data_IF_323373244407
#
_entry.id   IF_323373244407
#
_cell.length_a   1.000
_cell.length_b   1.000
_cell.length_c   1.000
_cell.angle_alpha   90.00
_cell.angle_beta   90.00
_cell.angle_gamma   90.00
#
_symmetry.space_group_name_H-M   'P 1'
#
loop_
_entity.id
_entity.type
_entity.pdbx_description
1 polymer ?
#
# COMPACT_ATOMS: atom_id res chain seq x y z
N UNK A 1 55.54 -3.78 17.46
CA UNK A 1 54.15 -4.66 17.23
C UNK A 1 52.76 -4.28 17.96
N UNK A 2 53.19 -3.71 19.27
CA UNK A 2 51.54 -3.37 19.93
C UNK A 2 50.76 -2.08 19.38
N UNK A 3 51.82 -1.02 18.74
CA UNK A 3 51.09 0.19 18.21
C UNK A 3 50.43 -0.21 17.16
N UNK A 4 50.62 -0.73 16.13
CA UNK A 4 49.93 -1.75 14.79
C UNK A 4 48.66 -2.50 14.72
N UNK A 5 48.93 -2.85 16.12
CA UNK A 5 47.42 -3.69 16.13
C UNK A 5 45.93 -3.00 16.82
N UNK A 6 46.93 -1.37 17.79
CA UNK A 6 45.87 -0.93 18.02
C UNK A 6 45.66 -0.26 16.67
N UNK A 7 46.32 0.59 15.93
CA UNK A 7 45.99 0.95 14.70
C UNK A 7 44.51 0.39 14.09
N UNK A 8 44.43 -0.88 13.65
CA UNK A 8 43.99 -1.57 13.11
C UNK A 8 42.89 -1.80 13.88
N UNK A 9 42.65 -1.80 15.10
CA UNK A 9 41.68 -2.29 16.07
C UNK A 9 40.52 -1.41 15.89
N UNK A 10 40.98 -0.10 16.05
CA UNK A 10 40.49 1.63 15.81
C UNK A 10 39.93 1.67 14.52
N UNK A 11 40.78 1.32 13.02
CA UNK A 11 39.99 1.56 11.94
C UNK A 11 38.84 0.55 11.71
N UNK A 12 39.04 -1.08 12.31
CA UNK A 12 37.90 -2.13 12.39
C UNK A 12 36.32 -1.52 12.87
N UNK A 13 36.75 -0.76 13.78
CA UNK A 13 35.69 -0.07 14.99
C UNK A 13 35.04 0.90 14.01
N UNK A 14 36.11 1.84 13.60
CA UNK A 14 35.83 3.33 12.78
C UNK A 14 35.01 2.47 11.68
N UNK A 15 35.11 1.45 11.03
CA UNK A 15 34.23 1.24 9.76
C UNK A 15 33.09 0.47 9.85
N UNK A 16 32.82 -0.19 11.25
CA UNK A 16 32.05 -1.38 11.68
C UNK A 16 30.63 -0.15 11.96
N UNK A 17 31.15 1.49 13.12
CA UNK A 17 30.50 2.37 13.02
C UNK A 17 29.60 2.97 12.11
N UNK A 18 30.81 3.23 11.24
CA UNK A 18 30.01 4.00 9.74
C UNK A 18 29.14 2.90 9.37
N UNK A 19 29.13 1.62 9.05
CA UNK A 19 28.57 0.72 8.14
C UNK A 19 27.26 0.81 9.33
N UNK A 20 27.32 0.78 10.51
CA UNK A 20 26.10 0.57 11.51
C UNK A 20 24.90 1.87 11.22
N UNK A 21 25.86 3.10 11.11
CA UNK A 21 25.12 4.38 10.95
C UNK A 21 24.37 4.63 9.59
N UNK A 22 25.19 3.57 8.49
CA UNK A 22 24.76 4.17 7.38
C UNK A 22 23.22 3.05 6.68
N UNK A 23 23.05 2.19 7.78
CA UNK A 23 21.69 1.03 7.68
C UNK A 23 21.15 1.74 8.51
N UNK A 24 21.24 2.72 9.33
CA UNK A 24 19.86 4.23 9.99
C UNK A 24 19.09 4.40 8.65
N UNK A 25 20.11 5.16 8.01
CA UNK A 25 19.58 6.21 7.04
C UNK A 25 18.57 5.90 5.84
N UNK A 26 18.62 4.80 5.51
CA UNK A 26 17.81 3.61 4.65
C UNK A 26 16.77 3.32 4.53
N UNK A 27 16.05 3.75 6.35
CA UNK A 27 14.84 3.71 6.14
C UNK A 27 14.18 4.94 6.77
N UNK A 28 14.23 6.29 6.62
CA UNK A 28 14.13 7.83 6.93
C UNK A 28 13.89 8.40 5.71
N UNK A 29 13.05 8.79 5.09
CA UNK A 29 12.62 9.85 4.60
C UNK A 29 13.38 11.26 4.38
N UNK A 30 14.26 12.25 3.46
CA UNK A 30 14.46 13.67 4.18
C UNK A 30 14.14 14.81 4.79
N UNK A 31 12.56 14.11 5.25
CA UNK A 31 11.65 14.53 6.23
C UNK A 31 11.74 14.14 7.39
N UNK A 32 12.28 12.84 7.61
CA UNK A 32 12.38 12.24 8.76
C UNK A 32 11.58 10.85 9.00
N UNK A 33 10.86 11.10 8.21
CA UNK A 33 9.29 9.74 8.17
C UNK A 33 9.87 8.76 7.74
N UNK A 34 9.91 7.44 8.19
CA UNK A 34 9.79 5.99 7.80
C UNK A 34 9.06 5.83 6.45
N UNK A 35 9.86 5.48 5.70
CA UNK A 35 9.78 5.35 3.83
C UNK A 35 8.96 4.09 4.15
N UNK A 36 7.39 4.45 3.79
CA UNK A 36 6.34 3.77 3.82
C UNK A 36 7.05 2.38 2.65
N UNK A 37 6.70 0.79 3.19
CA UNK A 37 7.34 -0.32 2.39
C UNK A 37 7.05 -1.48 3.28
N UNK A 38 7.67 -2.67 3.14
CA UNK A 38 7.57 -3.90 3.41
C UNK A 38 7.93 -3.69 4.87
N UNK A 39 6.88 -4.44 5.96
CA UNK A 39 7.38 -4.51 7.22
C UNK A 39 7.15 -3.43 7.97
N UNK A 40 6.42 -2.07 7.37
CA UNK A 40 5.93 -1.12 8.53
C UNK A 40 4.93 -0.60 8.77
N UNK A 41 3.98 -0.52 9.30
CA UNK A 41 3.01 -0.55 9.54
C UNK A 41 2.19 0.68 8.99
N UNK A 42 0.88 0.24 8.49
CA UNK A 42 0.28 0.88 7.16
C UNK A 42 -0.65 1.57 8.10
N UNK A 43 -0.17 3.27 7.90
CA UNK A 43 -1.04 4.35 8.30
C UNK A 43 -2.65 4.31 8.19
N UNK A 44 -3.05 4.68 9.78
CA UNK A 44 -4.99 4.50 9.38
C UNK A 44 -5.37 5.95 8.67
N UNK A 45 -5.68 5.83 8.15
CA UNK A 45 -6.97 6.88 7.42
C UNK A 45 -8.15 6.54 7.49
N UNK A 46 -9.21 7.56 7.48
CA UNK A 46 -10.47 7.46 7.76
C UNK A 46 -11.23 8.30 6.31
N UNK A 47 -11.78 7.49 5.80
CA UNK A 47 -12.59 8.43 4.57
C UNK A 47 -13.92 8.07 3.98
N UNK A 48 -14.74 9.01 3.21
CA UNK A 48 -15.83 8.81 2.75
C UNK A 48 -16.33 7.45 1.72
N UNK A 49 -17.01 6.36 2.09
CA UNK A 49 -17.15 5.58 1.22
C UNK A 49 -18.34 6.42 0.11
N UNK A 50 -18.49 5.58 -0.93
CA UNK A 50 -19.68 6.44 -1.89
C UNK A 50 -20.96 6.18 -1.62
N UNK A 51 -21.24 5.58 -0.46
CA UNK A 51 -22.82 5.62 0.22
C UNK A 51 -22.57 6.51 1.18
N UNK A 52 -21.47 7.60 1.43
CA UNK A 52 -21.22 8.28 2.87
C UNK A 52 -20.91 7.88 4.08
N UNK A 53 -20.76 6.82 3.78
CA UNK A 53 -20.48 6.13 5.26
C UNK A 53 -18.94 6.29 5.38
N UNK A 54 -18.75 7.05 6.74
CA UNK A 54 -17.11 7.21 6.79
C UNK A 54 -16.53 5.48 7.24
N UNK A 55 -14.94 5.23 6.50
CA UNK A 55 -14.79 3.82 6.50
C UNK A 55 -13.42 4.16 6.86
N UNK A 56 -13.02 3.66 8.50
CA UNK A 56 -11.43 3.47 8.81
C UNK A 56 -10.41 2.72 7.81
N UNK A 57 -9.12 2.66 7.99
CA UNK A 57 -8.46 1.11 8.05
C UNK A 57 -8.39 0.24 8.91
N UNK A 58 -8.80 0.84 10.37
CA UNK A 58 -8.68 -0.09 11.39
C UNK A 58 -9.76 -1.18 11.25
N UNK A 59 -11.08 -0.84 10.33
CA UNK A 59 -12.50 -1.17 10.35
C UNK A 59 -11.65 -2.54 9.96
N UNK A 60 -10.80 -2.97 9.64
CA UNK A 60 -10.46 -3.88 8.35
C UNK A 60 -9.16 -5.02 9.20
N UNK A 61 -8.75 -4.58 10.52
CA UNK A 61 -8.62 -5.87 11.24
C UNK A 61 -8.34 -7.32 11.12
N UNK A 62 -7.92 -8.18 10.97
CA UNK A 62 -8.10 -9.49 10.87
C UNK A 62 -7.97 -9.77 9.18
N UNK A 63 -8.21 -8.65 8.27
CA UNK A 63 -8.54 -9.06 7.15
C UNK A 63 -7.40 -8.77 6.25
N UNK A 64 -6.36 -9.50 4.95
CA UNK A 64 -5.41 -8.74 3.83
C UNK A 64 -6.50 -7.85 3.57
N UNK A 65 -5.57 -6.34 3.26
CA UNK A 65 -6.26 -5.53 2.46
C UNK A 65 -5.49 -5.45 0.87
N UNK A 66 -5.87 -5.54 -0.23
CA UNK A 66 -5.64 -4.38 -1.44
C UNK A 66 -6.37 -3.02 -1.18
N UNK A 67 -5.34 -2.10 -0.89
CA UNK A 67 -5.20 -0.95 -0.39
C UNK A 67 -4.77 -0.01 -2.05
N UNK A 68 -5.88 0.47 -3.04
CA UNK A 68 -5.04 0.70 -4.20
C UNK A 68 -5.77 2.42 -4.46
N UNK A 69 -4.72 3.34 -4.41
CA UNK A 69 -4.40 4.66 -4.99
C UNK A 69 -4.74 5.13 -6.04
N UNK A 70 -6.00 5.54 -6.83
CA UNK A 70 -6.42 5.79 -8.01
C UNK A 70 -7.12 6.98 -8.35
N UNK A 71 -7.48 6.82 -9.74
CA UNK A 71 -8.48 8.08 -10.23
C UNK A 71 -8.63 7.91 -11.82
N UNK A 72 -10.02 8.22 -11.91
CA UNK A 72 -11.17 8.30 -12.99
C UNK A 72 -10.09 8.35 -14.15
N UNK A 73 -9.54 9.77 -14.12
CA UNK A 73 -8.63 10.19 -15.02
C UNK A 73 -7.45 9.33 -15.19
N UNK A 74 -6.93 8.36 -14.72
CA UNK A 74 -5.75 7.55 -14.67
C UNK A 74 -5.87 6.47 -15.79
N UNK A 75 -5.30 6.29 -16.97
CA UNK A 75 -5.73 5.33 -17.73
C UNK A 75 -4.93 4.20 -17.32
N UNK A 76 -3.75 3.74 -16.99
CA UNK A 76 -3.09 2.72 -16.64
C UNK A 76 -4.30 2.44 -15.34
N UNK A 77 -4.44 3.19 -14.59
CA UNK A 77 -5.41 2.79 -13.27
C UNK A 77 -6.94 1.94 -13.99
N UNK A 78 -7.46 2.75 -15.28
CA UNK A 78 -8.56 2.04 -15.65
C UNK A 78 -8.20 0.59 -16.10
N UNK A 79 -7.25 0.36 -16.62
CA UNK A 79 -6.64 -0.81 -17.67
C UNK A 79 -6.59 -1.89 -16.25
N UNK A 80 -6.08 -1.36 -15.01
CA UNK A 80 -6.11 -2.67 -14.20
C UNK A 80 -7.18 -3.05 -13.49
N UNK A 81 -8.56 -1.99 -13.50
CA UNK A 81 -9.68 -2.24 -12.87
C UNK A 81 -10.48 -3.90 -13.52
N UNK A 82 -10.55 -4.03 -14.04
CA UNK A 82 -10.82 -6.10 -14.67
C UNK A 82 -10.18 -6.70 -14.07
N UNK A 83 -9.11 -6.49 -13.81
CA UNK A 83 -8.04 -7.90 -12.87
C UNK A 83 -8.04 -7.34 -11.57
N UNK A 84 -7.90 -6.33 -10.59
CA UNK A 84 -9.06 -5.91 -9.65
C UNK A 84 -10.31 -6.37 -9.25
N UNK A 85 -11.41 -6.48 -10.18
CA UNK A 85 -13.06 -6.70 -9.95
C UNK A 85 -12.95 -8.50 -9.92
N UNK A 86 -11.60 -9.00 -10.76
CA UNK A 86 -11.96 -10.66 -10.83
C UNK A 86 -10.95 -11.03 -9.17
N UNK A 87 -9.89 -10.55 -8.95
CA UNK A 87 -9.47 -11.10 -7.45
C UNK A 87 -10.68 -10.82 -6.41
N UNK A 88 -11.54 -9.86 -6.44
CA UNK A 88 -12.46 -9.36 -5.51
C UNK A 88 -13.31 -10.20 -5.34
N UNK A 89 -13.79 -11.29 -6.56
CA UNK A 89 -15.28 -11.60 -6.79
C UNK A 89 -14.52 -13.15 -6.45
N UNK A 90 -13.29 -13.59 -6.73
CA UNK A 90 -12.59 -14.57 -6.21
C UNK A 90 -12.57 -14.73 -4.29
N UNK A 91 -12.36 -13.53 -3.76
CA UNK A 91 -11.55 -13.47 -2.77
C UNK A 91 -12.19 -12.78 -1.66
N UNK A 92 -13.92 -12.18 -2.09
CA UNK A 92 -14.29 -11.29 -1.07
C UNK A 92 -15.56 -12.16 0.10
N UNK A 93 -15.49 -13.49 -0.22
CA UNK A 93 -15.92 -14.13 0.86
C UNK A 93 -15.16 -14.54 1.69
N UNK A 94 -13.34 -14.33 1.77
CA UNK A 94 -12.62 -14.69 2.81
C UNK A 94 -12.43 -13.58 3.69
N UNK A 95 -11.05 -13.66 4.32
CA UNK A 95 -10.72 -12.89 5.25
C UNK A 95 -10.06 -11.58 4.62
N UNK A 96 -10.72 -11.09 3.09
CA UNK A 96 -10.08 -9.98 2.50
C UNK A 96 -11.10 -9.21 2.32
N UNK A 97 -10.14 -7.71 1.43
CA UNK A 97 -11.28 -6.72 0.90
C UNK A 97 -9.94 -5.74 0.31
N UNK A 98 -10.81 -5.20 -0.85
CA UNK A 98 -9.73 -4.25 -1.78
C UNK A 98 -10.81 -3.07 -0.93
N UNK A 99 -9.36 -1.81 -0.82
CA UNK A 99 -10.01 -0.38 -0.59
C UNK A 99 -9.26 0.19 -1.92
N UNK A 100 -10.33 0.58 -3.01
CA UNK A 100 -9.90 1.62 -3.51
C UNK A 100 -9.95 3.45 -3.78
N UNK A 101 -9.01 3.81 -3.48
CA UNK A 101 -9.07 5.19 -2.69
C UNK A 101 -9.12 5.93 -4.13
N UNK A 102 -10.32 6.88 -4.50
CA UNK A 102 -10.03 7.49 -5.27
C UNK A 102 -9.52 8.91 -5.11
N UNK A 103 -8.48 9.84 -6.02
CA UNK A 103 -8.05 10.80 -5.67
C UNK A 103 -8.92 11.94 -6.82
N UNK A 104 -9.74 11.56 -7.07
CA UNK A 104 -10.94 12.46 -7.77
C UNK A 104 -11.33 13.38 -7.22
N UNK A 105 -11.08 14.85 -7.62
CA UNK A 105 -11.42 16.38 -6.89
C UNK A 105 -13.10 16.23 -6.42
N UNK A 106 -13.68 15.58 -7.66
CA UNK A 106 -15.25 15.43 -7.90
C UNK A 106 -15.55 14.84 -7.19
N UNK A 107 -14.81 13.28 -6.12
CA UNK A 107 -15.02 12.23 -5.16
C UNK A 107 -16.33 11.48 -6.02
N UNK A 108 -17.30 11.39 -5.45
CA UNK A 108 -18.34 10.39 -5.67
C UNK A 108 -18.58 10.84 -6.97
N UNK A 109 -19.24 12.14 -7.27
CA UNK A 109 -19.87 12.50 -8.58
C UNK A 109 -19.01 11.88 -10.21
N UNK A 110 -17.56 11.83 -9.56
CA UNK A 110 -16.90 10.78 -10.43
C UNK A 110 -17.17 9.51 -10.67
N UNK A 111 -16.50 9.00 -9.39
CA UNK A 111 -16.34 7.37 -9.05
C UNK A 111 -17.31 6.80 -9.20
N UNK A 112 -18.97 7.32 -8.85
CA UNK A 112 -19.53 6.28 -8.70
C UNK A 112 -20.64 5.84 -10.35
N UNK A 113 -20.56 6.92 -10.85
CA UNK A 113 -20.98 6.49 -12.53
C UNK A 113 -19.66 5.66 -13.26
N UNK A 114 -18.28 5.73 -12.78
CA UNK A 114 -17.33 5.02 -13.42
C UNK A 114 -17.21 3.70 -12.86
N UNK A 115 -17.55 3.44 -11.67
CA UNK A 115 -17.78 2.01 -10.82
C UNK A 115 -18.88 1.36 -11.60
N UNK A 116 -20.07 2.21 -11.72
CA UNK A 116 -21.24 1.54 -12.85
C UNK A 116 -21.03 1.39 -14.01
N UNK A 117 -20.34 1.80 -14.72
CA UNK A 117 -19.72 1.85 -16.12
C UNK A 117 -19.12 0.51 -16.57
N UNK A 118 -17.86 0.53 -15.45
CA UNK A 118 -16.90 -0.70 -15.16
C UNK A 118 -17.54 -2.27 -14.84
N UNK A 119 -18.64 -2.08 -13.92
CA UNK A 119 -19.48 -3.15 -13.30
C UNK A 119 -18.54 -3.29 -12.34
N UNK A 120 -17.62 -2.60 -11.34
CA UNK A 120 -17.04 -2.64 -10.26
C UNK A 120 -17.96 -2.90 -8.64
N UNK A 121 -17.65 -3.60 -7.75
CA UNK A 121 -18.48 -4.26 -6.68
C UNK A 121 -17.28 -4.04 -5.49
N UNK A 122 -16.67 -3.75 -6.01
CA UNK A 122 -15.45 -3.77 -4.02
C UNK A 122 -15.70 -2.45 -4.03
N UNK A 123 -15.15 -1.94 -2.93
CA UNK A 123 -15.27 -0.86 -1.94
C UNK A 123 -14.54 0.45 -2.39
N UNK A 124 -15.33 1.35 -2.53
CA UNK A 124 -14.89 2.41 -3.38
C UNK A 124 -14.76 3.92 -2.42
N UNK A 125 -13.54 4.39 -2.34
CA UNK A 125 -13.39 5.37 -1.50
C UNK A 125 -12.94 6.67 -1.56
N UNK A 126 -13.42 8.35 -1.09
CA UNK A 126 -13.21 8.96 -1.58
C UNK A 126 -12.19 10.06 -0.78
N UNK A 127 -11.28 10.72 -1.43
CA UNK A 127 -10.14 12.03 -1.11
C UNK A 127 -9.83 12.87 -1.87
N UNK A 128 -10.52 13.42 -2.12
CA UNK A 128 -10.87 14.71 -2.38
C UNK A 128 -10.19 16.07 -2.33
N UNK A 129 -9.08 16.00 -1.21
CA UNK A 129 -8.00 16.50 -1.00
C UNK A 129 -7.14 15.76 -1.31
N UNK A 130 -6.76 14.91 -1.49
CA UNK A 130 -5.49 14.18 -1.92
C UNK A 130 -4.53 13.83 -0.58
N UNK A 131 -5.35 13.80 0.46
CA UNK A 131 -4.19 13.86 1.94
C UNK A 131 -3.65 12.35 1.60
N UNK A 132 -4.31 11.53 1.45
CA UNK A 132 -3.95 10.10 1.23
C UNK A 132 -2.50 9.87 0.35
N UNK A 133 -2.43 10.73 -0.40
CA UNK A 133 -0.80 10.42 -1.38
C UNK A 133 0.15 11.14 -0.13
N UNK A 134 -0.22 12.19 0.56
CA UNK A 134 1.01 12.52 1.18
C UNK A 134 1.55 11.72 2.62
N UNK A 135 0.19 10.42 3.12
CA UNK A 135 -0.40 9.60 3.95
C UNK A 135 0.93 8.55 3.77
N UNK A 136 0.23 7.76 2.60
CA UNK A 136 1.15 6.60 1.60
C UNK A 136 2.48 6.93 1.03
N UNK A 137 2.91 8.28 0.94
CA UNK A 137 4.45 8.82 0.74
C UNK A 137 4.06 8.41 -1.58
N UNK A 138 2.89 8.60 -2.05
CA UNK A 138 2.69 8.07 -3.43
C UNK A 138 3.46 8.48 -3.90
N UNK A 139 4.43 8.61 -4.96
CA UNK A 139 4.56 9.14 -6.17
C UNK A 139 3.60 9.69 -7.41
N UNK A 140 2.99 8.44 -7.37
CA UNK A 140 1.70 8.74 -8.76
C UNK A 140 0.64 8.06 -8.47
N UNK A 141 -0.20 7.17 -9.45
CA UNK A 141 -1.40 6.66 -9.49
C UNK A 141 -1.10 6.11 -10.72
N UNK A 142 -1.78 4.27 -10.74
CA UNK A 142 -1.56 3.69 -9.40
C UNK A 142 -0.57 3.64 -8.39
N UNK A 143 -0.82 3.69 -7.51
CA UNK A 143 0.24 2.56 -6.32
C UNK A 143 -1.00 1.92 -5.57
N UNK A 144 -0.63 0.44 -5.09
CA UNK A 144 -1.22 -0.17 -4.36
C UNK A 144 -0.35 -0.58 -3.61
N UNK A 145 -0.81 -0.89 -1.87
CA UNK A 145 -0.23 -1.64 -0.64
C UNK A 145 -0.82 -2.83 -0.68
N UNK A 146 -0.62 -3.70 -0.47
CA UNK A 146 -1.00 -5.33 0.46
C UNK A 146 -0.63 -5.27 1.90
N UNK A 147 -1.85 -5.18 2.22
CA UNK A 147 -1.48 -5.48 3.74
C UNK A 147 -2.19 -6.46 4.70
N UNK A 148 -1.34 -6.92 5.54
CA UNK A 148 -1.72 -8.11 6.35
C UNK A 148 -3.32 -8.20 7.51
N UNK A 149 -3.26 -9.37 8.28
CA UNK A 149 -4.14 -9.00 8.97
C UNK A 149 -3.95 -7.96 10.47
N UNK A 150 -2.45 -8.09 10.70
CA UNK A 150 -1.97 -7.09 11.14
C UNK A 150 -1.76 -5.89 11.14
N UNK A 151 -1.84 -5.15 10.13
CA UNK A 151 -2.16 -4.36 9.25
C UNK A 151 -0.40 -3.56 8.82
N UNK A 152 -0.14 -4.81 8.46
CA UNK A 152 1.62 -4.17 8.43
C UNK A 152 1.56 -4.35 6.71
N UNK A 153 2.42 -3.74 5.72
CA UNK A 153 2.79 -3.49 4.70
C UNK A 153 3.71 -4.54 4.35
N UNK A 154 2.58 -5.62 3.46
CA UNK A 154 3.88 -6.72 2.90
C UNK A 154 4.34 -6.51 1.74
N UNK A 155 3.67 -5.50 1.10
CA UNK A 155 4.30 -4.82 -0.17
C UNK A 155 3.57 -3.67 -1.18
N UNK A 156 4.61 -2.81 -1.64
CA UNK A 156 3.99 -1.83 -2.20
C UNK A 156 4.52 -2.16 -3.82
N UNK A 157 3.42 -1.80 -4.36
CA UNK A 157 3.55 -1.99 -6.15
C UNK A 157 3.40 -0.17 -6.61
N UNK A 158 4.35 0.03 -7.07
CA UNK A 158 4.01 0.97 -8.26
C UNK A 158 3.86 0.82 -9.84
N UNK A 159 2.60 1.80 -10.04
CA UNK A 159 2.09 1.28 -11.21
C UNK A 159 0.89 0.41 -11.35
N UNK A 160 0.23 -0.15 -12.69
CA UNK A 160 -0.22 -0.78 -12.79
C UNK A 160 -0.20 -1.94 -12.56
N UNK A 161 -1.19 -3.47 -12.35
CA UNK A 161 -0.73 -4.68 -12.39
C UNK A 161 -1.94 -5.34 -12.37
N UNK A 162 -1.54 -6.99 -13.00
CA UNK A 162 -2.71 -7.83 -13.10
C UNK A 162 -2.71 -8.21 -11.72
N UNK A 163 -4.01 -8.17 -11.09
CA UNK A 163 -4.42 -8.70 -9.44
C UNK A 163 -5.10 -10.49 -10.72
N UNK A 164 -5.32 -10.16 -11.16
CA UNK A 164 -6.18 -11.81 -11.49
C UNK A 164 -5.16 -13.20 -12.05
N UNK A 165 -3.73 -12.68 -12.14
CA UNK A 165 -2.96 -14.04 -12.15
C UNK A 165 -2.79 -15.19 -11.24
N UNK A 166 -2.86 -16.43 -12.07
CA UNK A 166 -3.02 -17.38 -10.21
C UNK A 166 -1.75 -17.18 -9.44
N UNK A 167 -0.83 -16.71 -9.78
CA UNK A 167 0.30 -15.92 -8.71
C UNK A 167 -0.48 -15.37 -7.62
N UNK A 168 -0.88 -13.99 -8.70
CA UNK A 168 -0.90 -13.13 -7.60
C UNK A 168 -2.34 -13.77 -6.78
N UNK A 169 -3.25 -14.45 -6.93
CA UNK A 169 -4.64 -15.07 -6.48
C UNK A 169 -4.02 -16.14 -5.22
N UNK A 170 -2.86 -16.97 -5.28
CA UNK A 170 -2.48 -17.85 -4.38
C UNK A 170 -1.54 -17.21 -3.54
N UNK A 171 -0.47 -15.44 -3.86
CA UNK A 171 0.06 -14.67 -2.67
C UNK A 171 -0.95 -14.27 -1.60
N UNK A 172 -1.84 -13.73 -1.94
CA UNK A 172 -3.46 -13.00 -0.82
C UNK A 172 -3.85 -14.16 -0.65
N UNK A 173 -3.87 -15.60 -1.11
CA UNK A 173 -4.56 -16.77 -0.20
C UNK A 173 -3.51 -17.03 0.54
N UNK A 174 -2.24 -17.03 0.17
CA UNK A 174 -1.52 -17.78 1.49
C UNK A 174 -1.44 -16.29 2.61
N UNK A 175 -1.66 -15.20 2.16
CA UNK A 175 -1.43 -14.29 3.45
C UNK A 175 -2.94 -14.20 4.69
N UNK A 176 -4.39 -14.85 3.52
CA UNK A 176 -5.17 -15.18 4.42
C UNK A 176 -5.25 -16.19 5.00
N UNK A 177 -4.84 -16.83 5.05
CA UNK A 177 -4.34 -18.45 5.65
C UNK A 177 -3.51 -18.59 6.40
N UNK A 178 -2.44 -17.31 6.53
CA UNK A 178 -1.81 -16.96 7.89
C UNK A 178 -2.20 -16.38 9.01
N UNK A 179 -2.16 -17.40 10.27
CA UNK A 179 -2.25 -17.22 11.20
C UNK A 179 -1.19 -15.97 12.18
#
# INVERSE_FOLDING_TARGET
>A
MKSKILLIFLVIVGVGIIALLQTKDSFINLSGKPRLGKGVPAPNFTLSALGGKMVSLTDYRGKVILLNIWATWCPPCVEEMPSMQKLYQELKDESFEILAVSIDVSGAKAVLPFMKKHKLSFPALTDTKGAIKSLYQTTGVPESFIIDKDGIIVEKVIGPRDWATPGAIRSFQKLIQKN
#
